data_IF_280024114930
#
_entry.id   IF_280024114930
#
_cell.length_a   1.000
_cell.length_b   1.000
_cell.length_c   1.000
_cell.angle_alpha   90.00
_cell.angle_beta   90.00
_cell.angle_gamma   90.00
#
_symmetry.space_group_name_H-M   'P 1'
#
loop_
_entity.id
_entity.type
_entity.pdbx_description
1 polymer ?
#
# COMPACT_ATOMS: atom_id res chain seq x y z
N UNK A 1 -6.10 -5.88 15.25
CA UNK A 1 -7.16 -6.08 15.60
C UNK A 1 -7.66 -5.94 17.25
N UNK A 2 -8.59 -4.85 17.19
CA UNK A 2 -9.02 -4.62 18.55
C UNK A 2 -10.66 -5.47 18.27
N UNK A 3 -9.75 -6.43 19.25
CA UNK A 3 -11.08 -7.56 19.68
C UNK A 3 -11.94 -7.71 20.33
N UNK A 4 -13.32 -8.22 19.69
CA UNK A 4 -14.08 -7.45 20.22
C UNK A 4 -13.94 -8.87 21.38
N UNK A 5 -14.38 -8.45 22.98
CA UNK A 5 -14.32 -9.50 23.84
C UNK A 5 -15.81 -10.54 23.65
N UNK A 6 -16.07 -11.39 23.90
CA UNK A 6 -16.92 -12.39 23.54
C UNK A 6 -18.38 -11.74 24.55
N UNK A 7 -18.16 -11.05 25.43
CA UNK A 7 -19.06 -10.13 26.23
C UNK A 7 -19.88 -9.07 24.99
N UNK A 8 -19.34 -8.34 24.50
CA UNK A 8 -19.48 -7.52 23.74
C UNK A 8 -20.77 -7.44 22.26
N UNK A 9 -20.89 -9.07 22.32
CA UNK A 9 -21.83 -9.58 21.39
C UNK A 9 -23.24 -9.92 21.94
N UNK A 10 -23.99 -8.84 21.45
CA UNK A 10 -25.46 -8.87 21.66
C UNK A 10 -26.30 -10.08 21.42
N UNK A 11 -26.77 -10.76 19.98
CA UNK A 11 -26.78 -11.79 19.81
C UNK A 11 -26.06 -12.63 18.20
N UNK A 12 -26.73 -13.66 18.92
CA UNK A 12 -26.15 -15.05 18.07
C UNK A 12 -26.64 -15.56 17.17
N UNK A 13 -26.88 -15.19 16.01
CA UNK A 13 -27.81 -15.93 15.36
C UNK A 13 -26.68 -16.90 14.13
N UNK A 14 -27.48 -18.04 14.34
CA UNK A 14 -26.90 -19.47 13.38
C UNK A 14 -27.89 -19.41 11.74
N UNK A 15 -26.46 -19.79 11.20
CA UNK A 15 -26.87 -19.43 9.55
C UNK A 15 -26.14 -21.21 9.05
N UNK A 16 -27.27 -21.71 8.36
CA UNK A 16 -26.93 -23.03 7.67
C UNK A 16 -27.27 -23.85 8.19
N UNK A 17 -27.38 -25.04 7.59
CA UNK A 17 -28.60 -26.31 8.27
C UNK A 17 -27.16 -27.22 8.77
N UNK A 18 -26.24 -27.14 9.03
CA UNK A 18 -24.88 -27.85 9.74
C UNK A 18 -25.26 -26.97 11.14
N UNK A 19 -25.61 -26.18 11.41
CA UNK A 19 -25.68 -25.16 12.51
C UNK A 19 -27.16 -26.24 13.50
N UNK A 20 -27.71 -26.79 12.80
CA UNK A 20 -28.97 -27.96 13.75
C UNK A 20 -28.60 -29.02 14.22
N UNK A 21 -27.07 -28.93 14.32
CA UNK A 21 -26.76 -30.31 15.29
C UNK A 21 -26.53 -29.77 16.43
N UNK A 22 -27.33 -30.40 17.24
CA UNK A 22 -27.04 -30.05 19.11
C UNK A 22 -25.43 -29.59 19.47
N UNK A 23 -24.90 -30.60 19.27
CA UNK A 23 -23.46 -30.11 19.33
C UNK A 23 -22.85 -29.11 18.94
N UNK A 24 -22.75 -28.59 17.91
CA UNK A 24 -22.75 -27.14 17.19
C UNK A 24 -22.96 -25.90 18.16
N UNK A 25 -24.75 -26.21 18.32
CA UNK A 25 -25.11 -25.25 18.90
C UNK A 25 -24.52 -25.11 20.49
N UNK A 26 -24.39 -25.93 21.16
CA UNK A 26 -23.49 -26.08 22.48
C UNK A 26 -22.09 -25.72 22.42
N UNK A 27 -21.40 -26.38 21.66
CA UNK A 27 -20.02 -25.44 21.11
C UNK A 27 -20.27 -23.77 21.06
N UNK A 28 -20.84 -23.03 20.28
CA UNK A 28 -21.48 -21.85 20.08
C UNK A 28 -21.28 -21.56 21.36
N UNK A 29 -22.75 -21.89 21.89
CA UNK A 29 -23.06 -21.03 23.23
C UNK A 29 -22.06 -21.26 24.26
N UNK A 30 -21.15 -22.35 24.57
CA UNK A 30 -20.52 -22.42 25.64
C UNK A 30 -19.33 -21.28 25.07
N UNK A 31 -19.09 -20.90 23.86
CA UNK A 31 -17.59 -20.26 23.69
C UNK A 31 -18.12 -18.71 23.83
N UNK A 32 -19.33 -18.93 23.10
CA UNK A 32 -19.74 -17.12 24.11
C UNK A 32 -20.32 -16.90 25.86
N UNK A 33 -19.73 -17.77 26.46
CA UNK A 33 -20.27 -17.94 27.72
C UNK A 33 -21.60 -18.38 28.15
N UNK A 34 -22.46 -19.07 27.58
CA UNK A 34 -23.65 -19.83 27.82
C UNK A 34 -24.48 -18.68 27.35
N UNK A 35 -24.38 -18.27 26.45
CA UNK A 35 -25.12 -16.96 25.54
C UNK A 35 -26.28 -17.70 25.02
N UNK A 36 -27.56 -16.96 24.69
CA UNK A 36 -28.64 -17.81 24.18
C UNK A 36 -28.44 -17.70 22.79
N UNK A 37 -28.77 -19.00 22.35
CA UNK A 37 -28.95 -18.83 20.52
C UNK A 37 -30.17 -18.34 19.76
N UNK A 38 -29.93 -17.09 18.65
CA UNK A 38 -31.35 -16.97 18.41
C UNK A 38 -32.00 -17.89 17.32
N UNK A 39 -33.05 -17.68 17.76
CA UNK A 39 -33.77 -18.63 17.47
C UNK A 39 -35.36 -17.98 16.79
N UNK A 40 -35.34 -16.74 16.18
CA UNK A 40 -36.10 -15.94 15.83
C UNK A 40 -36.20 -16.43 14.24
N UNK A 41 -34.87 -16.86 13.37
CA UNK A 41 -34.73 -17.12 12.35
C UNK A 41 -34.42 -18.30 11.67
N UNK A 42 -35.41 -18.83 10.49
CA UNK A 42 -34.88 -20.17 9.66
C UNK A 42 -33.71 -19.91 9.38
N UNK A 43 -32.42 -21.02 9.97
CA UNK A 43 -31.25 -21.28 9.48
C UNK A 43 -30.87 -21.90 8.03
N UNK A 44 -31.87 -22.48 7.23
CA UNK A 44 -31.49 -22.54 6.24
C UNK A 44 -32.32 -21.69 5.04
N UNK A 45 -33.18 -20.43 5.45
CA UNK A 45 -33.50 -19.67 4.67
C UNK A 45 -32.69 -18.19 4.96
N UNK A 46 -32.45 -17.85 5.77
CA UNK A 46 -32.30 -16.38 6.62
C UNK A 46 -31.04 -15.88 5.16
N UNK A 47 -30.32 -16.74 4.49
CA UNK A 47 -28.91 -16.12 3.46
C UNK A 47 -30.14 -15.21 2.65
N UNK A 48 -31.16 -16.13 2.42
CA UNK A 48 -32.45 -16.17 0.86
C UNK A 48 -33.29 -14.75 1.23
N UNK A 49 -33.38 -14.85 2.39
CA UNK A 49 -33.80 -13.72 2.83
C UNK A 49 -33.06 -12.75 3.09
N UNK A 50 -32.06 -12.00 3.47
CA UNK A 50 -30.99 -11.23 3.26
C UNK A 50 -30.73 -10.73 1.76
N UNK A 51 -30.53 -11.97 0.96
CA UNK A 51 -30.17 -11.48 -0.42
C UNK A 51 -31.25 -10.71 -1.26
N UNK A 52 -32.67 -10.95 -0.42
CA UNK A 52 -34.13 -10.44 -1.01
C UNK A 52 -33.61 -8.74 -0.71
N UNK A 53 -33.42 -8.72 0.41
CA UNK A 53 -33.22 -7.62 1.64
C UNK A 53 -33.01 -6.51 0.57
N UNK A 54 -31.34 -6.64 0.14
CA UNK A 54 -30.03 -6.62 -0.24
C UNK A 54 -30.79 -5.99 -1.74
N UNK A 55 -31.15 -7.09 -2.57
CA UNK A 55 -31.72 -6.41 -4.02
C UNK A 55 -33.02 -5.96 -3.67
N UNK A 56 -33.54 -5.66 -3.01
CA UNK A 56 -34.66 -4.50 -2.71
C UNK A 56 -33.93 -3.01 -2.22
N UNK A 57 -33.01 -3.09 -1.92
CA UNK A 57 -32.00 -1.59 -1.61
C UNK A 57 -31.57 -1.46 -2.86
N UNK A 58 -31.03 -2.61 -3.22
CA UNK A 58 -29.68 -1.74 -4.88
C UNK A 58 -31.44 -1.39 -6.13
N UNK A 59 -32.08 -1.83 -6.10
CA UNK A 59 -33.67 -1.36 -6.98
C UNK A 59 -33.90 0.11 -6.49
N UNK A 60 -33.50 0.42 -5.69
CA UNK A 60 -34.15 1.60 -5.31
C UNK A 60 -35.44 1.96 -4.88
N UNK A 61 -35.84 0.66 -4.94
CA UNK A 61 -37.54 0.77 -4.79
C UNK A 61 -38.25 0.90 -3.16
N UNK A 62 -37.57 2.16 -2.87
CA UNK A 62 -37.94 2.99 -1.50
C UNK A 62 -38.90 2.11 -0.91
N UNK A 63 -38.52 0.94 0.32
CA UNK A 63 -39.66 0.75 1.18
C UNK A 63 -38.75 1.75 2.70
N UNK A 64 -39.78 2.14 3.21
CA UNK A 64 -39.50 3.04 4.40
C UNK A 64 -38.65 2.39 5.60
N UNK A 65 -39.29 1.18 5.42
CA UNK A 65 -38.86 -0.25 6.38
C UNK A 65 -37.29 -0.22 6.26
N UNK A 66 -36.99 0.12 5.11
CA UNK A 66 -35.38 -0.56 4.89
C UNK A 66 -34.54 1.19 4.59
N UNK A 67 -34.61 1.98 4.47
CA UNK A 67 -34.64 3.34 4.36
C UNK A 67 -33.13 3.27 5.83
N UNK A 68 -32.99 2.77 6.81
CA UNK A 68 -31.97 2.89 7.73
C UNK A 68 -31.29 1.28 7.95
N UNK A 69 -31.32 0.70 6.53
CA UNK A 69 -30.58 -0.86 6.66
C UNK A 69 -29.53 -0.74 5.69
N UNK A 70 -27.99 -0.24 5.96
CA UNK A 70 -26.64 0.07 5.27
C UNK A 70 -25.96 -1.16 5.48
N UNK A 71 -25.89 -2.15 4.27
CA UNK A 71 -24.76 -3.07 3.84
C UNK A 71 -23.30 -2.64 4.07
N UNK A 72 -22.37 -2.51 4.90
CA UNK A 72 -21.05 -2.09 4.40
C UNK A 72 -19.91 -2.90 4.59
N UNK A 73 -19.72 -3.54 3.63
CA UNK A 73 -18.29 -4.52 3.01
C UNK A 73 -17.11 -3.41 2.92
N UNK A 74 -16.08 -4.54 3.50
CA UNK A 74 -14.80 -3.94 3.86
C UNK A 74 -13.46 -5.18 2.43
N UNK A 75 -13.02 -4.32 2.48
CA UNK A 75 -11.84 -5.10 1.93
C UNK A 75 -10.67 -5.63 2.97
N UNK A 76 -10.83 -6.96 2.28
CA UNK A 76 -10.03 -8.15 2.66
C UNK A 76 -8.87 -8.08 2.89
N UNK A 77 -8.29 -7.34 2.16
CA UNK A 77 -6.62 -7.43 2.28
C UNK A 77 -6.41 -6.00 1.99
N UNK A 78 -4.83 -5.44 2.61
CA UNK A 78 -4.47 -3.99 1.72
C UNK A 78 -4.42 -3.95 0.64
N UNK A 79 -4.22 -3.31 -0.26
CA UNK A 79 -4.18 -2.83 -1.68
C UNK A 79 -3.51 -1.78 -1.86
N UNK A 80 -1.96 -2.11 -3.01
CA UNK A 80 -1.01 -1.35 -3.39
C UNK A 80 -0.65 -1.62 -4.42
N UNK A 81 0.71 -0.62 -4.54
CA UNK A 81 1.38 -0.97 -5.35
C UNK A 81 3.12 -0.69 -4.76
N UNK A 82 3.68 -1.64 -5.72
CA UNK A 82 5.71 -1.39 -5.29
C UNK A 82 6.07 -0.38 -5.31
N UNK A 83 7.05 0.13 -4.79
CA UNK A 83 7.91 1.41 -4.49
C UNK A 83 9.28 0.90 -4.70
N UNK A 84 10.20 1.80 -5.14
CA UNK A 84 11.87 1.51 -5.24
C UNK A 84 12.29 0.83 -4.01
N UNK A 85 12.41 -0.83 -4.43
CA UNK A 85 13.34 -1.64 -3.29
C UNK A 85 11.99 -2.51 -2.73
N UNK A 86 11.30 -2.89 -4.01
CA UNK A 86 10.00 -3.96 -3.61
C UNK A 86 9.55 -3.79 -2.66
N UNK A 87 9.05 -2.60 -2.10
CA UNK A 87 8.37 -1.79 -0.49
C UNK A 87 6.12 -1.87 -1.31
N UNK A 88 6.11 -2.41 -0.55
CA UNK A 88 4.85 -2.56 -0.31
C UNK A 88 4.54 -0.93 -0.14
N UNK A 89 3.47 -0.75 -0.87
CA UNK A 89 3.40 1.03 -0.76
C UNK A 89 1.80 0.89 -0.45
N UNK A 90 0.79 0.77 0.24
CA UNK A 90 -0.47 0.42 0.63
C UNK A 90 -0.66 2.08 0.20
N UNK A 91 -1.65 1.78 -0.85
CA UNK A 91 -3.02 2.95 -1.03
C UNK A 91 -4.92 2.86 -0.29
N UNK A 92 -4.81 1.69 -0.54
CA UNK A 92 -5.97 1.24 0.34
C UNK A 92 -5.74 0.29 1.67
N UNK A 93 -6.16 0.63 2.75
CA UNK A 93 -5.98 -0.55 3.61
C UNK A 93 -7.02 -1.29 4.00
N UNK A 94 -6.56 -2.64 4.54
CA UNK A 94 -7.54 -3.35 4.68
C UNK A 94 -8.50 -3.11 5.49
N UNK A 95 -10.03 -3.50 5.73
CA UNK A 95 -10.71 -3.46 6.75
C UNK A 95 -11.04 -1.78 5.83
N UNK A 96 -10.95 -1.32 5.18
CA UNK A 96 -11.49 -0.13 4.15
C UNK A 96 -12.92 -0.66 4.24
N UNK A 97 -14.05 0.55 4.12
CA UNK A 97 -15.80 0.24 3.92
C UNK A 97 -15.55 0.60 2.20
N UNK A 98 -16.07 -0.24 1.35
CA UNK A 98 -16.15 -0.04 -0.25
C UNK A 98 -17.79 0.39 -0.13
N UNK A 99 -17.99 1.23 -1.14
CA UNK A 99 -17.01 1.57 -2.19
C UNK A 99 -16.23 2.72 -1.79
N UNK A 100 -15.02 2.71 -2.20
CA UNK A 100 -14.30 3.75 -2.02
C UNK A 100 -13.47 4.24 -3.14
N UNK A 101 -12.43 5.45 -2.88
CA UNK A 101 -11.66 5.86 -3.88
C UNK A 101 -10.53 6.29 -3.34
N UNK A 102 -9.19 6.27 -3.15
CA UNK A 102 -7.76 6.64 -2.60
C UNK A 102 -7.18 6.85 -4.08
N UNK A 103 -6.45 8.18 -3.72
CA UNK A 103 -5.38 8.42 -4.51
C UNK A 103 -4.23 8.42 -3.63
N UNK A 104 -2.93 8.20 -4.52
CA UNK A 104 -1.22 8.07 -3.93
C UNK A 104 -0.48 8.38 -5.39
N UNK A 105 -0.03 9.70 -4.84
CA UNK A 105 1.54 10.12 -5.93
C UNK A 105 2.74 9.57 -5.36
N UNK A 106 3.07 9.72 -6.76
CA UNK A 106 4.13 8.70 -7.26
C UNK A 106 5.15 9.33 -7.90
N UNK A 107 6.61 9.26 -7.94
CA UNK A 107 7.35 9.58 -8.67
C UNK A 107 8.36 8.81 -9.61
N UNK A 108 8.65 9.25 -10.54
CA UNK A 108 10.47 8.59 -11.29
C UNK A 108 11.34 7.82 -10.84
N UNK A 109 11.45 7.24 -10.37
CA UNK A 109 13.28 6.69 -9.78
C UNK A 109 14.20 6.71 -10.67
N UNK A 110 14.49 6.83 -11.41
CA UNK A 110 15.50 7.07 -12.35
C UNK A 110 15.48 8.59 -13.47
N UNK A 111 16.38 8.97 -14.05
CA UNK A 111 16.62 9.84 -14.79
C UNK A 111 16.37 9.40 -16.22
N UNK A 112 15.48 10.28 -16.56
CA UNK A 112 15.17 10.59 -18.28
C UNK A 112 14.27 9.06 -18.13
N UNK A 113 12.99 8.53 -17.36
CA UNK A 113 12.42 7.55 -16.98
C UNK A 113 11.33 8.05 -17.85
N UNK A 114 10.57 6.92 -19.22
CA UNK A 114 9.87 7.42 -19.75
C UNK A 114 8.86 6.65 -19.81
N UNK A 115 8.56 5.62 -18.96
CA UNK A 115 7.20 4.87 -18.59
C UNK A 115 7.91 4.25 -16.80
N UNK A 116 6.64 4.11 -16.44
CA UNK A 116 5.95 3.51 -15.01
C UNK A 116 5.13 2.19 -14.94
N UNK A 117 6.00 1.23 -14.81
CA UNK A 117 5.11 0.49 -14.40
C UNK A 117 4.27 0.16 -13.14
N UNK A 118 2.79 -0.34 -12.59
CA UNK A 118 2.39 -0.33 -11.77
C UNK A 118 1.65 -1.54 -11.57
N UNK A 119 2.48 -2.28 -10.91
CA UNK A 119 1.84 -3.98 -10.77
C UNK A 119 0.65 -3.39 -9.58
N UNK A 120 0.01 -4.61 -9.30
CA UNK A 120 -1.32 -3.78 -8.61
C UNK A 120 -0.87 -5.12 -7.41
N UNK A 121 -0.95 -5.03 -6.02
CA UNK A 121 -0.71 -6.30 -5.19
C UNK A 121 -2.02 -6.06 -4.22
N UNK A 122 -2.28 -7.28 -3.46
CA UNK A 122 -3.08 -7.81 -2.67
C UNK A 122 -2.28 -8.16 -1.47
N UNK A 123 -2.47 -7.44 -0.36
CA UNK A 123 -2.15 -8.53 1.02
C UNK A 123 -1.01 -7.60 2.23
N UNK A 124 -0.79 -8.21 3.05
CA UNK A 124 -0.03 -7.06 4.41
C UNK A 124 1.69 -7.10 4.54
N UNK A 125 2.17 -7.88 3.57
CA UNK A 125 3.32 -8.37 3.69
C UNK A 125 4.53 -6.73 3.06
N UNK A 126 5.56 -6.65 4.31
CA UNK A 126 5.83 -5.04 3.85
C UNK A 126 6.86 -5.17 2.68
N UNK A 127 7.70 -6.45 1.80
CA UNK A 127 8.03 -7.23 0.50
C UNK A 127 6.83 -6.73 -0.48
N UNK A 128 6.79 -6.42 -1.79
CA UNK A 128 5.59 -6.33 -2.94
C UNK A 128 5.30 -7.44 -3.05
N UNK A 129 6.36 -8.17 -3.42
CA UNK A 129 6.40 -9.05 -3.82
C UNK A 129 6.08 -10.87 -3.45
N UNK A 130 6.01 -10.64 -1.88
CA UNK A 130 5.55 -11.43 -1.32
C UNK A 130 4.03 -11.34 -0.80
N UNK A 131 3.40 -10.59 -1.82
CA UNK A 131 1.80 -10.50 -1.84
C UNK A 131 1.29 -10.63 -2.80
N UNK A 132 0.25 -10.92 -3.14
CA UNK A 132 -0.55 -11.74 -4.21
C UNK A 132 -0.83 -10.69 -5.31
N UNK A 133 -0.22 -11.09 -6.57
CA UNK A 133 -0.45 -10.01 -7.57
C UNK A 133 -1.41 -10.05 -8.81
N UNK A 134 -2.10 -8.88 -8.44
CA UNK A 134 -3.87 -9.20 -8.97
C UNK A 134 -3.39 -8.68 -10.51
N UNK A 135 -2.88 -7.98 -10.96
CA UNK A 135 -2.22 -7.31 -12.15
C UNK A 135 -1.15 -6.29 -12.62
N UNK A 136 -0.77 -6.16 -13.15
CA UNK A 136 0.32 -4.63 -13.84
C UNK A 136 -0.39 -4.14 -14.73
N UNK A 137 -0.28 -2.99 -15.08
CA UNK A 137 -0.38 -1.58 -16.69
C UNK A 137 0.74 -0.95 -16.68
N UNK A 138 1.19 -0.44 -17.46
CA UNK A 138 2.17 0.86 -17.71
C UNK A 138 1.84 2.31 -18.20
N UNK A 139 1.98 3.17 -17.36
CA UNK A 139 2.21 4.59 -17.90
C UNK A 139 3.53 5.17 -19.04
N UNK A 140 3.02 5.13 -20.40
CA UNK A 140 3.95 5.35 -21.17
C UNK A 140 4.27 7.19 -21.06
N UNK A 141 4.70 7.06 -22.13
CA UNK A 141 5.33 8.23 -22.96
C UNK A 141 5.16 9.29 -21.78
N UNK A 142 5.56 8.95 -21.07
CA UNK A 142 6.33 10.37 -19.77
C UNK A 142 7.25 11.21 -20.29
N UNK A 143 7.56 12.21 -19.85
CA UNK A 143 8.83 13.32 -20.27
C UNK A 143 9.78 13.06 -19.56
N UNK A 144 11.32 12.99 -20.40
CA UNK A 144 12.23 12.39 -19.86
C UNK A 144 12.66 13.66 -18.76
N UNK A 145 13.25 13.21 -17.82
CA UNK A 145 13.12 14.38 -16.65
C UNK A 145 14.07 14.18 -15.79
N UNK A 146 14.88 14.78 -14.94
CA UNK A 146 15.50 14.18 -13.52
C UNK A 146 14.64 12.50 -12.98
N UNK A 147 15.11 12.25 -12.29
CA UNK A 147 14.70 11.34 -10.83
C UNK A 147 13.91 12.27 -10.06
N UNK A 148 12.75 11.77 -9.65
CA UNK A 148 11.10 12.43 -9.31
C UNK A 148 10.72 13.60 -9.56
N UNK A 149 11.25 14.45 -10.63
CA UNK A 149 10.26 15.15 -11.22
C UNK A 149 9.38 14.55 -11.96
N UNK A 150 9.21 13.89 -12.40
CA UNK A 150 8.02 13.06 -13.11
C UNK A 150 6.97 12.63 -11.92
N UNK A 151 5.57 13.09 -11.73
CA UNK A 151 4.51 12.71 -10.86
C UNK A 151 3.61 11.98 -11.82
N UNK A 152 3.16 11.03 -10.98
CA UNK A 152 2.06 10.18 -11.50
C UNK A 152 0.68 10.26 -10.06
N UNK A 153 -0.56 10.19 -10.50
CA UNK A 153 -1.10 10.10 -9.61
C UNK A 153 -1.89 9.00 -9.71
N UNK A 154 -1.48 7.81 -9.13
CA UNK A 154 -1.99 6.41 -8.55
C UNK A 154 -3.55 6.51 -8.21
N UNK A 155 -4.66 5.93 -8.88
CA UNK A 155 -5.88 6.26 -8.29
C UNK A 155 -6.48 4.55 -8.52
N UNK A 156 -6.85 4.14 -6.69
CA UNK A 156 -7.66 2.93 -7.03
C UNK A 156 -8.93 2.77 -6.37
N UNK A 157 -9.66 2.45 -7.14
CA UNK A 157 -11.58 3.02 -7.29
C UNK A 157 -12.18 1.52 -6.69
N UNK A 158 -12.62 1.54 -5.95
CA UNK A 158 -13.30 -0.29 -5.48
C UNK A 158 -15.09 0.44 -5.63
N UNK A 159 -15.58 -0.36 -6.23
CA UNK A 159 -17.25 -0.25 -6.47
C UNK A 159 -17.88 -0.64 -5.51
N UNK A 160 -19.27 -0.78 -5.32
CA UNK A 160 -20.19 -2.06 -4.30
C UNK A 160 -20.20 -3.04 -4.96
N UNK A 161 -19.67 -3.63 -5.90
CA UNK A 161 -19.50 -4.82 -6.17
C UNK A 161 -18.28 -5.60 -6.14
N UNK A 162 -17.16 -4.75 -5.43
CA UNK A 162 -15.77 -4.89 -5.23
C UNK A 162 -15.03 -4.79 -6.47
N UNK A 163 -15.42 -4.39 -7.56
CA UNK A 163 -14.66 -4.37 -9.01
C UNK A 163 -13.44 -3.56 -8.49
N UNK A 164 -12.11 -4.23 -8.36
CA UNK A 164 -11.02 -2.44 -8.22
C UNK A 164 -10.93 -2.30 -9.88
N UNK A 165 -10.89 -0.80 -9.74
CA UNK A 165 -10.47 -0.21 -10.92
C UNK A 165 -8.43 0.72 -10.22
N UNK A 166 -8.08 0.41 -11.18
CA UNK A 166 -6.89 1.06 -10.96
C UNK A 166 -6.27 2.09 -12.09
N UNK A 167 -6.28 3.01 -12.30
CA UNK A 167 -5.53 4.43 -13.04
C UNK A 167 -4.34 5.21 -12.48
N UNK A 168 -3.28 5.17 -13.40
CA UNK A 168 -2.43 6.29 -13.06
C UNK A 168 -2.85 7.22 -14.09
N UNK A 169 -2.44 8.62 -13.75
CA UNK A 169 -2.70 9.91 -14.75
C UNK A 169 -1.17 10.64 -14.32
N UNK A 170 -0.44 11.09 -15.74
CA UNK A 170 0.35 12.43 -15.81
C UNK A 170 -0.07 13.72 -15.77
N UNK A 171 -0.56 14.25 -14.73
CA UNK A 171 -1.17 15.60 -14.84
C UNK A 171 -0.59 16.58 -15.86
N UNK A 172 0.94 16.87 -16.08
CA UNK A 172 1.18 17.45 -16.98
C UNK A 172 0.97 17.01 -18.91
N UNK A 173 1.02 16.09 -18.71
CA UNK A 173 0.30 15.75 -20.61
C UNK A 173 -0.38 15.16 -20.66
N UNK A 174 -1.66 14.36 -19.81
CA UNK A 174 -2.72 14.22 -19.59
C UNK A 174 -2.93 12.14 -19.91
N UNK A 175 -1.31 11.80 -20.15
CA UNK A 175 -1.40 10.72 -20.66
C UNK A 175 -2.19 9.84 -19.11
N UNK A 176 -2.81 9.19 -19.43
CA UNK A 176 -3.65 8.11 -18.64
C UNK A 176 -3.41 6.67 -19.14
N UNK A 177 -3.62 5.71 -18.28
CA UNK A 177 -3.40 4.37 -18.36
C UNK A 177 -4.58 3.63 -16.80
N UNK A 178 -5.21 2.61 -17.31
CA UNK A 178 -5.83 1.74 -16.29
C UNK A 178 -5.81 0.37 -16.44
N UNK A 179 -6.42 -0.31 -15.48
CA UNK A 179 -6.90 -1.68 -15.25
C UNK A 179 -7.88 -2.02 -14.61
N UNK A 180 -9.02 -2.76 -15.31
CA UNK A 180 -9.85 -3.37 -14.38
C UNK A 180 -9.60 -4.49 -13.86
N UNK A 181 -9.72 -4.90 -12.73
CA UNK A 181 -9.82 -6.14 -12.06
C UNK A 181 -10.66 -6.64 -11.08
N UNK A 182 -11.53 -7.80 -12.42
CA UNK A 182 -12.62 -7.98 -11.39
C UNK A 182 -12.69 -9.49 -10.88
N UNK A 183 -13.30 -9.73 -9.58
CA UNK A 183 -13.24 -10.90 -8.98
C UNK A 183 -13.18 -12.43 -9.37
N UNK A 184 -12.36 -12.31 -10.70
CA UNK A 184 -12.37 -13.59 -11.19
C UNK A 184 -11.48 -14.32 -10.76
N UNK A 185 -10.48 -13.62 -9.49
CA UNK A 185 -9.67 -14.74 -8.88
C UNK A 185 -9.48 -14.26 -7.36
N UNK A 186 -11.02 -13.76 -6.73
CA UNK A 186 -11.10 -14.00 -4.92
C UNK A 186 -10.05 -14.90 -4.67
N UNK A 187 -9.06 -14.54 -3.64
CA UNK A 187 -8.56 -15.71 -3.02
C UNK A 187 -9.92 -16.38 -1.52
N UNK A 188 -9.65 -17.62 -1.68
CA UNK A 188 -10.34 -18.49 -0.92
C UNK A 188 -10.57 -17.71 0.36
N UNK A 189 -10.94 -17.62 1.57
CA UNK A 189 -11.06 -17.53 2.54
C UNK A 189 -10.54 -17.48 3.27
N UNK A 190 -9.70 -19.06 3.27
CA UNK A 190 -8.22 -19.41 4.04
C UNK A 190 -7.21 -19.10 3.75
N UNK A 191 -6.89 -18.87 2.09
CA UNK A 191 -5.58 -17.75 1.60
C UNK A 191 -5.36 -16.77 2.50
N UNK A 192 -6.79 -15.92 2.53
CA UNK A 192 -6.74 -14.65 3.25
C UNK A 192 -6.57 -14.36 4.38
N UNK A 193 -6.86 -15.56 5.45
CA UNK A 193 -6.72 -16.04 6.59
C UNK A 193 -5.16 -16.20 6.68
N UNK A 194 -4.27 -17.09 5.70
CA UNK A 194 -3.01 -17.66 5.69
C UNK A 194 -2.18 -16.34 5.44
N UNK A 195 -2.37 -15.25 4.85
CA UNK A 195 -1.75 -13.99 4.72
C UNK A 195 -1.76 -13.13 5.47
N UNK A 196 -3.07 -12.94 6.36
CA UNK A 196 -2.96 -12.34 7.70
C UNK A 196 -1.83 -12.77 8.62
N UNK A 197 -2.22 -14.04 8.87
CA UNK A 197 -1.18 -15.13 10.00
C UNK A 197 -0.29 -15.03 9.81
N UNK A 198 0.70 -15.54 8.23
CA UNK A 198 1.89 -15.11 8.01
C UNK A 198 2.12 -13.15 7.86
N UNK A 199 1.67 -12.16 7.90
CA UNK A 199 2.06 -11.33 8.15
C UNK A 199 2.44 -10.42 9.78
N UNK A 200 1.25 -11.38 10.25
CA UNK A 200 1.97 -11.39 11.74
C UNK A 200 3.03 -12.22 12.31
N UNK A 201 3.24 -13.63 12.07
CA UNK A 201 4.51 -14.13 12.28
C UNK A 201 6.04 -13.24 11.57
N UNK A 202 5.80 -12.66 10.38
CA UNK A 202 6.84 -12.01 9.67
C UNK A 202 7.00 -10.37 10.41
N UNK A 203 5.60 -10.07 11.30
CA UNK A 203 5.72 -8.49 11.91
C UNK A 203 6.86 -7.75 12.14
N UNK A 204 8.19 -8.82 12.31
CA UNK A 204 9.20 -8.01 13.00
C UNK A 204 10.83 -8.00 11.93
N UNK A 205 10.33 -9.12 10.95
CA UNK A 205 11.29 -9.58 10.04
C UNK A 205 10.75 -8.25 9.13
N UNK A 206 9.33 -8.03 8.82
CA UNK A 206 8.65 -7.09 7.96
C UNK A 206 9.28 -5.50 8.48
N UNK A 207 8.87 -5.04 9.53
CA UNK A 207 9.58 -3.92 10.51
C UNK A 207 11.40 -3.63 9.82
N UNK A 208 11.97 -4.32 10.13
CA UNK A 208 12.92 -4.27 9.83
C UNK A 208 13.46 -4.09 8.01
N UNK A 209 12.49 -4.42 7.15
CA UNK A 209 13.07 -4.53 5.78
C UNK A 209 12.13 -2.85 5.03
N UNK A 210 11.02 -2.47 6.16
CA UNK A 210 10.66 -1.05 6.22
C UNK A 210 11.82 -0.09 6.55
N UNK A 211 12.37 -0.69 7.84
CA UNK A 211 13.58 0.40 8.14
C UNK A 211 14.53 0.88 7.33
N UNK A 212 15.51 -0.67 6.98
CA UNK A 212 16.44 -0.84 5.39
C UNK A 212 15.96 -0.29 3.77
N UNK A 213 14.86 -0.58 3.94
CA UNK A 213 13.78 -0.21 2.36
C UNK A 213 13.84 1.39 2.82
N UNK A 214 13.57 2.08 3.55
CA UNK A 214 13.58 3.54 4.10
C UNK A 214 15.00 4.03 4.23
N UNK A 215 16.05 3.75 4.78
CA UNK A 215 17.56 4.15 4.53
C UNK A 215 17.97 3.98 3.43
N UNK A 216 18.14 2.88 2.79
CA UNK A 216 18.21 3.33 1.32
C UNK A 216 17.80 4.29 0.23
N UNK A 217 16.46 4.36 0.38
CA UNK A 217 15.67 5.39 -0.34
C UNK A 217 16.25 6.86 0.32
N UNK A 218 16.36 7.35 1.57
CA UNK A 218 16.95 8.27 1.97
C UNK A 218 18.59 8.40 1.62
N UNK A 219 19.21 7.94 1.51
CA UNK A 219 20.32 8.05 1.00
C UNK A 219 20.47 8.08 -0.50
N UNK A 220 19.49 7.57 -1.29
CA UNK A 220 19.70 8.18 -2.47
C UNK A 220 19.15 9.17 -2.42
N UNK A 221 17.65 9.46 -2.06
CA UNK A 221 17.16 11.44 -2.36
C UNK A 221 17.74 11.96 -1.99
N UNK A 222 19.22 11.99 -0.60
CA UNK A 222 20.38 12.86 -0.58
C UNK A 222 21.08 12.76 -1.58
N UNK A 223 21.64 11.84 -2.80
CA UNK A 223 22.25 11.92 -2.77
C UNK A 223 21.95 12.61 -4.64
N UNK A 224 20.88 11.99 -4.90
CA UNK A 224 20.26 12.79 -6.16
C UNK A 224 20.16 14.37 -5.83
N UNK A 225 19.46 14.76 -4.22
CA UNK A 225 19.37 16.17 -4.49
C UNK A 225 20.78 16.85 -4.34
N UNK A 226 21.95 16.43 -3.71
CA UNK A 226 22.84 17.14 -3.73
C UNK A 226 23.82 17.14 -5.46
N UNK A 227 23.54 16.20 -6.52
CA UNK A 227 23.51 15.99 -7.74
C UNK A 227 22.39 17.22 -8.67
N UNK A 228 21.06 17.12 -8.29
CA UNK A 228 20.41 18.99 -8.34
C UNK A 228 20.91 19.84 -8.10
N UNK A 229 21.16 19.81 -6.86
CA UNK A 229 21.95 21.45 -6.66
C UNK A 229 22.69 21.41 -7.36
N UNK A 230 23.85 21.09 -7.35
CA UNK A 230 25.12 21.13 -8.13
C UNK A 230 24.61 21.14 -9.50
N UNK A 231 24.15 20.60 -10.25
CA UNK A 231 23.58 21.03 -11.53
C UNK A 231 22.91 22.47 -11.81
N UNK A 232 22.34 22.98 -10.71
CA UNK A 232 21.23 24.11 -11.01
C UNK A 232 22.04 25.38 -10.00
N UNK A 233 23.24 25.21 -10.10
CA UNK A 233 24.58 26.38 -9.34
C UNK A 233 24.83 27.28 -10.50
N UNK A 234 24.11 28.45 -10.64
CA UNK A 234 24.54 29.19 -11.60
C UNK A 234 25.95 30.39 -11.26
N UNK A 235 26.68 29.67 -10.21
CA UNK A 235 28.20 29.92 -10.19
C UNK A 235 28.64 30.54 -8.92
N UNK A 236 27.89 30.36 -8.22
CA UNK A 236 27.97 30.22 -6.13
C UNK A 236 29.21 29.17 -6.24
N UNK A 237 29.21 27.90 -6.75
CA UNK A 237 30.33 26.75 -6.65
C UNK A 237 31.26 26.97 -7.88
N UNK A 238 32.72 26.78 -7.34
CA UNK A 238 34.09 26.45 -7.89
C UNK A 238 33.37 25.52 -9.23
N UNK A 239 34.04 25.28 -10.03
CA UNK A 239 33.85 24.33 -10.90
C UNK A 239 34.58 22.82 -10.41
N UNK A 240 35.20 22.97 -9.87
CA UNK A 240 36.17 21.68 -8.95
C UNK A 240 35.63 21.41 -7.93
N UNK A 241 34.79 22.26 -7.16
CA UNK A 241 33.85 21.67 -6.17
C UNK A 241 32.39 21.02 -6.35
N UNK A 242 32.14 21.34 -7.98
CA UNK A 242 30.89 21.17 -8.25
C UNK A 242 31.20 19.35 -8.61
N UNK A 243 32.49 19.35 -9.79
CA UNK A 243 32.67 18.00 -9.65
C UNK A 243 33.04 17.20 -8.78
N UNK A 244 33.54 17.73 -7.89
CA UNK A 244 33.39 16.83 -6.21
C UNK A 244 32.56 15.98 -6.15
N UNK A 245 31.06 17.26 -6.08
CA UNK A 245 30.12 16.81 -6.04
C UNK A 245 29.54 15.87 -6.67
N UNK A 246 29.25 16.03 -7.86
CA UNK A 246 29.18 15.31 -8.77
C UNK A 246 29.38 13.73 -8.37
N UNK A 247 30.49 14.09 -8.54
CA UNK A 247 31.52 12.49 -8.55
C UNK A 247 31.44 11.51 -7.59
N UNK A 248 31.12 12.25 -6.33
CA UNK A 248 31.00 11.82 -4.82
C UNK A 248 29.33 11.20 -4.65
N UNK A 249 28.05 11.69 -5.69
CA UNK A 249 26.81 11.26 -5.72
C UNK A 249 26.25 10.18 -6.58
N UNK A 250 27.21 10.93 -7.57
CA UNK A 250 27.25 9.17 -8.25
C UNK A 250 27.60 8.03 -8.37
N UNK A 251 29.19 8.08 -7.65
CA UNK A 251 29.53 6.92 -6.62
C UNK A 251 28.87 6.49 -5.93
N UNK A 252 27.97 7.30 -4.54
CA UNK A 252 27.13 6.64 -3.93
C UNK A 252 25.45 5.69 -4.58
N UNK A 253 25.16 6.28 -5.48
CA UNK A 253 24.13 5.80 -6.16
C UNK A 253 24.44 4.56 -6.90
N UNK A 254 25.68 4.22 -7.58
CA UNK A 254 25.98 3.31 -8.01
C UNK A 254 26.68 2.27 -6.84
N UNK A 255 27.26 2.04 -6.02
CA UNK A 255 27.30 2.02 -4.63
C UNK A 255 25.86 1.47 -4.15
N UNK A 256 24.98 2.22 -4.27
CA UNK A 256 23.70 1.67 -3.54
C UNK A 256 22.76 0.38 -4.44
N UNK A 257 22.81 0.55 -6.12
CA UNK A 257 22.61 0.07 -7.09
C UNK A 257 23.40 -1.97 -6.88
N UNK A 258 25.03 -1.31 -6.73
CA UNK A 258 25.45 -2.51 -6.45
C UNK A 258 25.30 -3.19 -4.68
N UNK A 259 24.62 -2.93 -4.11
CA UNK A 259 24.47 -3.26 -3.03
C UNK A 259 23.50 -3.25 -1.82
N UNK A 260 22.34 -3.72 -3.00
CA UNK A 260 20.70 -3.86 -2.87
C UNK A 260 20.23 -4.33 -1.46
N UNK A 261 21.26 -4.93 -1.17
CA UNK A 261 20.86 -5.94 0.37
C UNK A 261 21.76 -5.50 1.74
N UNK A 262 22.63 -4.77 1.48
CA UNK A 262 23.22 -4.22 2.72
C UNK A 262 22.38 -3.72 4.00
N UNK A 263 22.82 -3.11 4.90
CA UNK A 263 22.25 -3.27 6.11
C UNK A 263 21.91 -1.97 6.60
N UNK A 264 20.42 -1.91 7.09
CA UNK A 264 20.12 -0.35 7.42
C UNK A 264 21.37 0.70 7.95
N UNK A 265 21.80 0.11 8.98
CA UNK A 265 23.33 0.61 9.71
C UNK A 265 24.30 0.92 8.30
N UNK A 266 24.20 0.31 7.45
CA UNK A 266 25.58 0.75 5.97
C UNK A 266 25.23 2.05 5.33
N UNK A 267 23.63 1.71 5.20
CA UNK A 267 23.34 2.82 4.33
C UNK A 267 23.34 4.23 4.88
N UNK A 268 22.95 4.28 6.59
CA UNK A 268 22.96 5.35 7.27
C UNK A 268 24.34 5.96 7.08
N UNK A 269 25.15 4.99 7.43
CA UNK A 269 26.93 5.49 7.03
C UNK A 269 27.60 5.89 6.03
N UNK A 270 27.09 5.45 5.29
CA UNK A 270 27.46 5.94 3.89
C UNK A 270 26.50 7.38 4.30
N UNK A 271 25.52 7.28 4.08
CA UNK A 271 24.59 8.91 4.02
C UNK A 271 25.58 10.35 4.92
N UNK A 272 26.12 9.83 6.31
CA UNK A 272 26.59 10.20 7.28
C UNK A 272 27.98 10.83 6.35
N UNK A 273 28.54 9.49 5.98
CA UNK A 273 30.49 9.91 4.96
C UNK A 273 29.47 10.76 3.98
N UNK A 274 28.32 10.87 2.92
CA UNK A 274 28.50 11.81 1.72
C UNK A 274 27.91 13.43 2.55
N UNK A 275 27.07 13.19 3.83
CA UNK A 275 27.03 14.77 4.32
C UNK A 275 28.03 15.66 5.01
N UNK A 276 29.05 14.56 5.63
CA UNK A 276 30.24 14.92 6.46
C UNK A 276 31.23 15.62 5.34
N UNK A 277 31.32 15.08 4.38
CA UNK A 277 31.92 15.77 3.14
C UNK A 277 31.11 17.16 2.59
N UNK A 278 30.14 17.04 2.69
CA UNK A 278 29.48 18.44 2.43
C UNK A 278 29.75 19.48 3.67
N UNK A 279 29.50 18.77 4.57
CA UNK A 279 29.85 20.10 5.29
C UNK A 279 31.05 20.77 6.03
N UNK A 280 32.10 20.18 6.02
CA UNK A 280 33.44 20.24 5.95
C UNK A 280 34.14 21.17 5.17
N UNK A 281 33.35 21.49 3.69
CA UNK A 281 33.34 22.54 3.20
C UNK A 281 32.49 24.02 3.02
N UNK A 282 31.21 23.52 3.49
CA UNK A 282 30.06 24.82 3.57
C UNK A 282 30.75 25.71 5.05
N UNK A 283 31.42 24.87 6.27
CA UNK A 283 32.12 25.73 6.98
C UNK A 283 33.31 26.55 6.46
N UNK A 284 33.95 26.35 5.34
CA UNK A 284 34.59 26.87 5.01
C UNK A 284 34.73 28.42 4.14
N UNK A 285 32.95 28.11 3.60
CA UNK A 285 32.58 29.35 3.09
C UNK A 285 32.24 30.12 3.84
N UNK A 286 31.62 29.85 5.03
CA UNK A 286 31.16 30.83 6.07
C UNK A 286 32.11 31.52 6.85
N UNK A 287 33.23 30.98 6.91
CA UNK A 287 34.68 31.49 7.66
C UNK A 287 35.18 32.24 6.35
N UNK A 288 35.24 32.30 5.17
CA UNK A 288 35.72 33.35 4.36
C UNK A 288 34.53 34.78 3.97
N UNK A 289 33.43 34.48 4.55
CA UNK A 289 33.28 35.89 4.51
C UNK A 289 32.88 36.66 5.40
N UNK A 290 33.54 36.55 6.53
CA UNK A 290 33.68 37.18 7.49
C UNK A 290 35.35 37.68 7.69
#
# INVERSE_FOLDING_TARGET
>A
MDGWSCEQVDEIVMVGGSTRIPMVQKMVSDFFGGKQLCKRVNPDEVVAQGAAVQAEILSQRSSKKLDNVVLLDVTPLSLGTDVEGDLMSIVVPRNSPIPIKKTKVFFTVRDNQTAITNPIYEGERARASENNLLGKFTLKNLPPRPRREVKEAVTFEIDEDGILKVSALHEETGNRESITLTNNGRLPDKEIERMIEEAKQYEEQDRAYRARAKARNDLLDYAYSMRKEANADSGSLKQRDKDRILKAASRVIEWVEANPDASKETYEMERQKLQSNRSSRLGWMLNSIF
#
